data_IF_007896262938
#
_entry.id   IF_007896262938
#
_cell.length_a   1.000
_cell.length_b   1.000
_cell.length_c   1.000
_cell.angle_alpha   90.00
_cell.angle_beta   90.00
_cell.angle_gamma   90.00
#
_symmetry.space_group_name_H-M   'P 1'
#
loop_
_entity.id
_entity.type
_entity.pdbx_description
1 polymer ?
#
# COMPACT_ATOMS: atom_id res chain seq x y z
N UNK A 1 0.47 8.30 -23.80
CA UNK A 1 0.36 9.61 -23.18
C UNK A 1 1.84 9.62 -22.65
N UNK A 2 2.70 8.81 -22.07
CA UNK A 2 4.08 9.33 -21.63
C UNK A 2 4.64 9.78 -22.89
N UNK A 3 4.87 8.61 -23.79
CA UNK A 3 5.54 8.47 -24.72
C UNK A 3 5.78 9.27 -26.04
N UNK A 4 4.05 9.89 -25.46
CA UNK A 4 3.53 11.37 -26.54
C UNK A 4 3.79 12.59 -25.89
N UNK A 5 4.32 12.73 -25.04
CA UNK A 5 4.64 13.91 -24.13
C UNK A 5 5.70 14.48 -23.97
N UNK A 6 6.97 13.83 -24.45
CA UNK A 6 8.26 13.87 -24.50
C UNK A 6 9.62 13.14 -24.93
N UNK A 7 10.50 13.67 -25.38
CA UNK A 7 11.50 12.95 -26.61
C UNK A 7 11.94 11.59 -25.91
N UNK A 8 11.35 11.05 -24.81
CA UNK A 8 11.98 9.96 -23.78
C UNK A 8 10.94 8.98 -23.83
N UNK A 9 11.18 7.65 -24.43
CA UNK A 9 10.43 7.08 -24.59
C UNK A 9 9.46 6.01 -23.18
N UNK A 10 8.35 6.20 -23.04
CA UNK A 10 7.82 5.39 -21.91
C UNK A 10 7.49 3.91 -22.39
N UNK A 11 7.46 2.88 -21.34
CA UNK A 11 7.07 1.61 -21.44
C UNK A 11 6.71 0.98 -20.07
N UNK A 12 6.08 -0.28 -20.26
CA UNK A 12 6.13 -0.70 -18.87
C UNK A 12 7.30 -1.38 -18.83
N UNK A 13 7.58 -1.76 -17.06
CA UNK A 13 8.76 -2.58 -17.36
C UNK A 13 8.58 -4.13 -17.48
N UNK A 14 9.55 -4.61 -18.00
CA UNK A 14 9.53 -6.20 -18.35
C UNK A 14 10.78 -6.76 -17.11
N UNK A 15 10.71 -7.75 -16.71
CA UNK A 15 11.05 -8.35 -15.21
C UNK A 15 12.47 -8.69 -16.22
N UNK A 16 13.78 -8.95 -15.56
CA UNK A 16 14.97 -8.77 -16.10
C UNK A 16 15.88 -7.88 -17.31
N UNK A 17 14.87 -6.71 -17.46
CA UNK A 17 15.51 -6.23 -18.79
C UNK A 17 16.39 -4.99 -18.13
N UNK A 18 17.63 -4.86 -18.65
CA UNK A 18 18.34 -3.62 -18.15
C UNK A 18 17.88 -2.48 -18.09
N UNK A 19 18.70 -2.09 -16.87
CA UNK A 19 18.27 -0.55 -16.82
C UNK A 19 18.95 0.35 -17.85
N UNK A 20 18.35 1.32 -18.45
CA UNK A 20 19.14 1.87 -20.11
C UNK A 20 18.79 3.28 -19.75
N UNK A 21 19.43 4.50 -19.95
CA UNK A 21 19.22 5.57 -19.96
C UNK A 21 18.50 6.30 -21.10
N UNK A 22 17.60 7.24 -20.91
CA UNK A 22 17.01 7.95 -21.42
C UNK A 22 15.56 6.67 -21.57
N UNK A 23 15.09 6.33 -20.66
CA UNK A 23 13.70 5.30 -21.20
C UNK A 23 12.85 5.87 -19.83
N UNK A 24 11.50 5.90 -19.97
CA UNK A 24 10.60 6.09 -18.67
C UNK A 24 10.35 4.63 -18.58
N UNK A 25 10.47 4.06 -17.52
CA UNK A 25 10.04 2.66 -17.21
C UNK A 25 8.70 2.88 -15.88
N UNK A 26 7.34 2.29 -16.84
CA UNK A 26 6.41 2.45 -15.57
C UNK A 26 6.14 0.91 -14.95
N UNK A 27 5.86 0.84 -13.74
CA UNK A 27 5.23 -0.28 -13.22
C UNK A 27 4.32 -0.85 -13.95
N UNK A 28 3.83 -2.26 -13.87
CA UNK A 28 2.85 -2.72 -14.30
C UNK A 28 1.65 -2.59 -13.07
N UNK A 29 0.37 -2.46 -13.66
CA UNK A 29 -0.34 -2.89 -12.56
C UNK A 29 -0.35 -4.41 -11.87
N UNK A 30 -1.04 -4.50 -10.41
CA UNK A 30 -0.60 -5.43 -9.65
C UNK A 30 0.57 -6.22 -9.82
N UNK A 31 1.82 -5.50 -9.65
CA UNK A 31 3.22 -5.44 -9.97
C UNK A 31 4.23 -4.31 -8.97
N UNK A 32 5.03 -4.83 -8.35
CA UNK A 32 5.93 -4.02 -7.91
C UNK A 32 6.96 -3.73 -8.74
N UNK A 33 7.69 -3.01 -9.03
CA UNK A 33 8.67 -2.52 -9.71
C UNK A 33 9.75 -2.24 -8.89
N UNK A 34 10.99 -3.43 -9.41
CA UNK A 34 12.27 -2.92 -8.07
C UNK A 34 13.78 -3.01 -8.69
N UNK A 35 14.48 -2.56 -8.65
CA UNK A 35 15.99 -2.64 -9.38
C UNK A 35 16.98 -3.44 -8.22
N UNK A 36 17.67 -4.32 -9.28
CA UNK A 36 18.77 -5.36 -8.56
C UNK A 36 19.75 -5.46 -9.68
N UNK A 37 21.19 -5.04 -9.21
CA UNK A 37 22.25 -5.43 -10.19
C UNK A 37 21.78 -4.41 -11.40
N UNK A 38 21.16 -3.83 -11.57
CA UNK A 38 21.18 -2.59 -12.93
C UNK A 38 20.39 -2.83 -13.76
N UNK A 39 19.66 -4.64 -13.12
CA UNK A 39 18.13 -5.14 -14.03
C UNK A 39 17.04 -4.33 -13.20
N UNK A 40 16.24 -3.98 -14.06
CA UNK A 40 14.61 -4.73 -13.31
C UNK A 40 13.98 -5.48 -12.82
N UNK A 41 13.77 -5.49 -11.74
CA UNK A 41 12.74 -6.89 -11.22
C UNK A 41 11.26 -6.10 -11.33
N UNK A 42 10.25 -7.13 -12.15
CA UNK A 42 8.51 -7.26 -11.88
C UNK A 42 8.30 -8.19 -11.01
N UNK A 43 8.03 -7.95 -9.50
CA UNK A 43 7.27 -8.95 -9.21
C UNK A 43 5.69 -8.73 -7.96
N UNK A 44 5.17 -9.97 -8.16
CA UNK A 44 3.76 -10.32 -7.66
C UNK A 44 4.70 -10.05 -6.49
N UNK A 45 5.11 -9.64 -5.74
CA UNK A 45 5.12 -9.50 -3.90
C UNK A 45 4.02 -9.12 -3.07
N UNK A 46 4.22 -9.54 -1.71
CA UNK A 46 3.27 -8.92 -0.94
C UNK A 46 3.15 -7.66 -1.30
N UNK A 47 1.90 -7.08 -1.01
CA UNK A 47 1.61 -5.43 -0.91
C UNK A 47 2.09 -4.52 0.09
N UNK A 48 2.10 -3.66 -0.29
CA UNK A 48 3.06 -2.38 1.07
C UNK A 48 2.10 -1.38 0.91
N UNK A 49 1.95 -0.69 2.03
CA UNK A 49 0.46 0.32 2.12
C UNK A 49 -0.64 -0.16 1.74
N UNK A 50 -1.05 -1.59 1.62
CA UNK A 50 -1.96 -1.52 0.79
C UNK A 50 -2.33 -1.70 -0.77
N UNK A 51 -1.02 -1.31 -1.53
CA UNK A 51 -0.87 -1.08 -2.49
C UNK A 51 0.09 -1.91 -3.66
N UNK A 52 -0.11 -2.43 -4.80
CA UNK A 52 0.85 -3.40 -5.86
C UNK A 52 0.99 -2.40 -6.54
N UNK A 53 1.26 -2.13 -7.78
CA UNK A 53 2.67 -1.41 -7.17
C UNK A 53 2.97 -0.53 -5.81
N UNK A 54 3.64 -0.13 -4.94
CA UNK A 54 3.71 0.47 -4.50
C UNK A 54 4.98 1.50 -4.52
N UNK A 55 5.18 2.24 -4.11
CA UNK A 55 6.50 3.06 -4.43
C UNK A 55 7.81 2.51 -3.49
N UNK A 56 7.32 2.65 -1.88
CA UNK A 56 8.33 2.42 -0.69
C UNK A 56 9.62 1.13 -1.36
N UNK A 57 9.04 0.30 -1.83
CA UNK A 57 9.80 -0.94 -2.40
C UNK A 57 10.59 -0.55 -3.68
N UNK A 58 10.35 0.08 -4.39
CA UNK A 58 11.52 0.79 -5.70
C UNK A 58 11.88 1.80 -5.28
N UNK A 59 11.60 2.44 -4.39
CA UNK A 59 12.59 3.58 -3.68
C UNK A 59 13.91 2.86 -2.97
N UNK A 60 13.43 1.69 -2.05
CA UNK A 60 14.48 1.15 -1.61
C UNK A 60 15.41 0.28 -2.35
N UNK A 61 14.88 -0.73 -2.76
CA UNK A 61 15.68 -1.14 -4.34
C UNK A 61 16.69 -0.17 -4.95
N UNK A 62 16.22 0.66 -5.49
CA UNK A 62 17.14 2.15 -6.07
C UNK A 62 17.99 2.66 -5.19
N UNK A 63 17.64 2.83 -3.49
CA UNK A 63 18.63 3.12 -2.79
C UNK A 63 19.93 2.30 -2.31
N UNK A 64 19.42 1.03 -2.27
CA UNK A 64 20.31 -0.60 -2.01
C UNK A 64 21.30 -0.12 -3.13
N UNK A 65 20.78 -0.34 -4.66
CA UNK A 65 21.41 -0.56 -5.86
C UNK A 65 22.55 0.33 -6.45
N UNK A 66 22.28 1.84 -6.00
CA UNK A 66 22.67 2.86 -6.37
C UNK A 66 22.94 4.06 -5.55
N UNK A 67 22.79 3.39 -4.59
CA UNK A 67 23.33 4.84 -3.04
C UNK A 67 22.86 6.49 -3.64
N UNK A 68 23.80 6.82 -3.76
CA UNK A 68 23.71 8.89 -3.87
C UNK A 68 23.97 9.04 -5.31
N UNK A 69 23.72 8.03 -5.89
CA UNK A 69 23.18 8.48 -7.22
C UNK A 69 21.57 8.04 -7.72
N UNK A 70 20.89 8.30 -6.36
CA UNK A 70 19.41 8.05 -6.46
C UNK A 70 18.60 9.73 -5.81
N UNK A 71 17.47 9.84 -7.04
CA UNK A 71 16.98 11.23 -6.69
C UNK A 71 15.76 10.35 -6.18
N UNK A 72 15.02 10.65 -5.71
CA UNK A 72 13.79 10.33 -5.06
C UNK A 72 12.45 11.38 -5.46
N UNK A 73 11.62 11.14 -6.11
CA UNK A 73 10.65 12.18 -6.01
C UNK A 73 9.39 11.58 -5.83
N UNK A 74 8.44 12.01 -4.56
CA UNK A 74 7.30 11.83 -4.40
C UNK A 74 6.69 13.25 -4.85
N UNK A 75 5.17 12.85 -5.51
CA UNK A 75 4.74 13.78 -6.04
C UNK A 75 2.76 13.70 -5.50
N UNK A 76 1.86 13.99 -5.71
CA UNK A 76 0.67 14.36 -5.44
C UNK A 76 0.03 12.89 -5.05
N UNK A 77 -0.31 12.70 -4.41
CA UNK A 77 -0.98 11.18 -4.25
C UNK A 77 -1.57 10.97 -2.61
N UNK A 78 -2.35 9.71 -1.72
CA UNK A 78 -3.16 9.62 -0.57
C UNK A 78 -2.58 9.31 -0.36
N UNK A 79 -2.75 9.19 1.39
CA UNK A 79 -1.34 8.55 2.43
C UNK A 79 -0.24 8.73 2.59
N UNK A 80 0.51 7.71 2.61
CA UNK A 80 2.13 7.96 2.79
C UNK A 80 2.99 6.93 2.52
N UNK A 81 2.48 6.19 1.20
CA UNK A 81 3.48 6.08 0.74
C UNK A 81 4.55 6.27 -0.61
N UNK A 82 5.94 6.14 -0.19
CA UNK A 82 6.96 6.74 -0.73
C UNK A 82 7.54 7.17 0.61
N UNK A 83 7.29 7.71 1.69
CA UNK A 83 8.16 8.52 3.01
C UNK A 83 8.99 7.33 3.16
N UNK A 84 9.03 6.04 3.38
CA UNK A 84 10.09 5.11 4.10
C UNK A 84 11.12 4.78 2.61
N UNK A 85 10.63 4.92 1.69
CA UNK A 85 11.86 5.16 0.67
C UNK A 85 12.68 5.67 0.67
N UNK A 86 11.65 7.59 0.20
CA UNK A 86 12.89 8.34 0.50
C UNK A 86 13.60 8.23 1.77
N UNK A 87 13.10 8.16 2.98
CA UNK A 87 14.32 7.67 3.54
C UNK A 87 15.77 6.62 3.48
N UNK A 88 14.49 5.64 3.06
CA UNK A 88 15.90 4.35 2.13
C UNK A 88 16.73 5.52 1.87
N UNK A 89 16.31 6.34 0.66
CA UNK A 89 16.97 7.41 -0.06
C UNK A 89 18.35 8.08 0.65
N UNK A 90 17.74 9.26 1.27
CA UNK A 90 18.61 9.90 2.19
C UNK A 90 19.14 9.17 3.17
N UNK A 91 19.34 8.43 3.90
CA UNK A 91 20.40 7.17 4.29
C UNK A 91 21.07 6.18 3.81
N UNK A 92 21.19 6.78 2.01
CA UNK A 92 22.04 6.03 1.31
C UNK A 92 22.89 7.08 0.80
N UNK A 93 22.70 8.64 0.96
CA UNK A 93 23.32 9.32 0.62
C UNK A 93 22.62 10.39 -0.49
N UNK A 94 21.46 9.42 -1.12
CA UNK A 94 20.15 10.46 -2.38
C UNK A 94 20.00 11.37 -2.01
N UNK A 95 18.99 11.87 -3.24
CA UNK A 95 18.11 13.12 -2.87
C UNK A 95 17.09 13.30 -3.15
N UNK A 96 15.89 13.31 -1.85
CA UNK A 96 14.86 13.21 -2.03
C UNK A 96 13.93 14.91 -1.94
N UNK A 97 13.19 14.94 -3.10
CA UNK A 97 12.26 15.74 -3.70
C UNK A 97 10.65 15.68 -3.95
N UNK A 98 10.42 16.25 -3.39
CA UNK A 98 8.68 16.24 -3.01
C UNK A 98 7.98 17.37 -4.16
N UNK A 99 6.85 17.04 -4.70
CA UNK A 99 5.96 18.23 -5.06
C UNK A 99 5.50 18.86 -3.76
N UNK A 100 5.57 20.54 -4.10
CA UNK A 100 4.89 21.86 -3.47
C UNK A 100 3.17 21.11 -3.14
N UNK A 101 2.73 20.85 -1.52
CA UNK A 101 1.49 20.11 -1.20
C UNK A 101 0.48 22.08 -1.91
N UNK A 102 1.04 22.59 -2.01
CA UNK A 102 0.00 23.68 -2.16
C UNK A 102 -0.46 23.57 -3.62
N UNK A 103 0.50 22.75 -4.57
CA UNK A 103 0.51 22.28 -6.37
C UNK A 103 0.02 21.29 -5.99
N UNK A 104 -0.26 20.29 -5.05
CA UNK A 104 -0.53 18.79 -5.63
C UNK A 104 -2.26 18.65 -5.28
N UNK A 105 -2.56 18.07 -5.80
CA UNK A 105 -4.19 17.83 -5.89
C UNK A 105 -4.84 17.29 -5.28
N UNK A 106 -3.88 15.82 -4.37
CA UNK A 106 -3.97 15.75 -2.83
C UNK A 106 -2.40 15.54 -2.72
N UNK A 107 -2.50 16.04 -1.50
CA UNK A 107 -1.61 16.50 -0.64
C UNK A 107 -1.07 15.31 0.22
N UNK A 108 -1.23 14.66 0.61
CA UNK A 108 -1.05 13.43 1.77
C UNK A 108 0.02 13.08 1.79
N UNK A 109 0.47 12.07 0.51
CA UNK A 109 2.08 11.91 0.36
C UNK A 109 2.91 12.89 0.23
N UNK A 110 2.59 14.11 -0.58
CA UNK A 110 3.42 15.23 -0.36
C UNK A 110 3.99 15.76 1.09
N UNK A 111 2.70 15.48 2.02
CA UNK A 111 3.03 16.22 3.34
C UNK A 111 3.66 15.00 4.53
N UNK A 112 3.68 13.70 4.00
CA UNK A 112 3.77 12.80 5.24
C UNK A 112 5.18 12.63 4.46
N UNK A 113 6.21 12.92 3.51
CA UNK A 113 6.91 13.09 3.42
C UNK A 113 8.07 14.07 4.13
N UNK A 114 7.54 15.32 3.82
CA UNK A 114 7.70 16.57 4.33
C UNK A 114 7.91 16.46 5.93
N UNK A 115 7.01 15.74 6.34
CA UNK A 115 7.07 15.69 8.22
C UNK A 115 8.10 14.80 8.77
N UNK A 116 8.21 13.59 7.79
CA UNK A 116 8.98 12.48 8.22
C UNK A 116 10.86 12.46 7.57
N UNK A 117 10.66 13.10 6.49
CA UNK A 117 12.37 13.02 5.38
C UNK A 117 13.28 14.14 5.80
N UNK A 118 14.15 14.31 5.73
CA UNK A 118 14.91 15.68 5.53
C UNK A 118 14.97 15.87 3.93
N UNK A 119 13.89 17.07 3.25
CA UNK A 119 13.62 17.16 1.96
C UNK A 119 14.93 18.02 1.31
N UNK A 120 15.27 17.67 0.29
CA UNK A 120 16.12 18.60 -0.03
C UNK A 120 15.15 19.84 -1.17
N UNK A 121 14.63 19.31 -1.76
CA UNK A 121 13.74 20.77 -2.59
C UNK A 121 12.20 20.43 -2.81
N UNK A 122 11.52 21.27 -2.86
CA UNK A 122 10.19 21.70 -2.51
C UNK A 122 9.92 22.30 -3.46
N UNK A 123 9.28 22.38 -4.68
CA UNK A 123 8.65 22.56 -5.83
C UNK A 123 7.79 22.13 -6.55
N UNK A 124 6.83 22.93 -7.01
CA UNK A 124 5.88 23.25 -8.32
C UNK A 124 5.98 22.36 -8.93
N UNK A 125 5.10 21.36 -9.57
CA UNK A 125 5.28 19.98 -10.25
C UNK A 125 5.73 20.66 -11.68
N UNK A 126 5.49 21.88 -12.15
CA UNK A 126 6.03 22.63 -13.51
C UNK A 126 7.80 22.49 -13.23
N UNK A 127 8.00 23.26 -12.29
CA UNK A 127 9.40 23.24 -11.62
C UNK A 127 10.31 21.97 -11.95
N UNK A 128 10.02 20.93 -11.23
CA UNK A 128 10.80 19.92 -11.11
C UNK A 128 11.27 19.29 -12.67
N UNK A 129 10.63 19.44 -13.75
CA UNK A 129 11.13 19.09 -15.48
C UNK A 129 12.77 19.72 -15.37
N UNK A 130 13.06 21.44 -14.80
CA UNK A 130 14.01 21.99 -14.81
C UNK A 130 15.24 21.41 -13.78
N UNK A 131 14.67 21.29 -12.35
CA UNK A 131 15.21 20.68 -11.73
C UNK A 131 16.06 19.35 -11.71
N UNK A 132 15.24 18.43 -12.25
CA UNK A 132 16.06 16.81 -12.58
C UNK A 132 17.23 16.94 -13.27
N UNK A 133 17.45 17.78 -14.73
CA UNK A 133 18.75 17.92 -15.22
C UNK A 133 19.86 18.39 -14.70
N UNK A 134 19.75 19.60 -13.83
CA UNK A 134 20.42 20.00 -13.59
C UNK A 134 21.28 19.37 -12.31
N UNK A 135 20.28 18.32 -11.25
CA UNK A 135 20.36 17.47 -10.19
C UNK A 135 21.37 16.89 -10.88
N UNK A 136 21.03 16.26 -12.28
CA UNK A 136 21.77 14.58 -12.50
C UNK A 136 23.31 15.65 -13.05
N UNK A 137 23.59 16.33 -13.58
CA UNK A 137 24.91 16.93 -13.91
C UNK A 137 25.51 17.10 -12.66
N UNK A 138 25.05 16.82 -11.34
CA UNK A 138 26.34 17.17 -10.19
C UNK A 138 27.30 15.87 -9.95
N UNK A 139 28.35 15.98 -9.77
CA UNK A 139 29.37 14.98 -9.48
C UNK A 139 28.66 14.67 -7.89
N UNK A 140 28.98 13.19 -7.76
CA UNK A 140 28.44 12.98 -6.51
C UNK A 140 29.34 11.67 -6.22
N UNK A 141 30.10 12.13 -5.44
CA UNK A 141 31.44 11.31 -4.36
C UNK A 141 30.76 10.13 -4.17
N UNK A 142 31.68 9.03 -4.56
CA UNK A 142 31.15 7.87 -4.09
C UNK A 142 31.73 7.42 -3.10
N UNK A 143 30.85 6.98 -1.91
CA UNK A 143 31.49 6.41 -0.89
C UNK A 143 31.99 4.97 -0.72
N UNK A 144 33.58 4.97 -0.03
CA UNK A 144 34.78 3.82 0.07
C UNK A 144 33.79 2.34 -0.13
N UNK A 145 32.91 2.16 1.00
CA UNK A 145 32.01 1.38 0.71
C UNK A 145 30.57 1.49 0.92
N UNK A 146 29.61 1.22 0.55
CA UNK A 146 28.11 1.42 0.38
C UNK A 146 27.90 0.96 2.00
N UNK A 147 27.75 1.42 3.26
CA UNK A 147 27.30 0.72 4.43
C UNK A 147 26.16 0.48 4.30
N UNK A 148 25.33 -0.51 3.33
CA UNK A 148 23.57 -0.70 3.80
C UNK A 148 23.73 -0.68 5.62
N UNK A 149 21.99 -0.14 5.86
CA UNK A 149 21.50 -0.93 7.50
C UNK A 149 21.17 -2.30 7.12
N UNK A 150 21.30 -2.92 8.19
CA UNK A 150 21.18 -4.67 7.87
C UNK A 150 19.44 -4.77 7.39
N UNK A 151 18.99 -3.43 8.32
CA UNK A 151 17.51 -3.54 7.55
C UNK A 151 17.39 -3.53 5.67
N UNK A 152 17.63 -2.65 5.72
CA UNK A 152 17.39 -2.19 4.02
C UNK A 152 17.98 -3.59 3.56
N UNK A 153 18.95 -3.92 3.85
CA UNK A 153 19.50 -5.31 3.09
C UNK A 153 18.44 -6.48 3.07
N UNK A 154 18.13 -6.87 4.10
CA UNK A 154 16.86 -7.55 4.24
C UNK A 154 15.65 -7.33 3.71
N UNK A 155 15.15 -5.99 4.02
CA UNK A 155 14.39 -5.29 2.77
C UNK A 155 14.27 -5.76 1.21
N UNK A 156 15.36 -4.93 0.71
CA UNK A 156 16.02 -5.05 -0.63
C UNK A 156 15.72 -6.88 -1.00
N UNK A 157 16.03 -7.55 -0.11
CA UNK A 157 16.32 -9.04 -0.38
C UNK A 157 15.32 -9.54 -0.48
N UNK A 158 14.30 -9.36 0.50
CA UNK A 158 12.63 -9.84 0.94
C UNK A 158 12.11 -9.60 -0.39
N UNK A 159 12.36 -8.33 -0.58
CA UNK A 159 11.48 -7.97 -2.38
C UNK A 159 12.08 -8.91 -2.91
N UNK A 160 13.43 -8.64 -3.68
CA UNK A 160 14.06 -9.47 -4.93
C UNK A 160 13.77 -11.04 -4.91
N UNK A 161 13.86 -11.36 -3.50
CA UNK A 161 14.33 -13.14 -3.42
C UNK A 161 13.14 -13.73 -3.14
N UNK A 162 11.78 -13.11 -2.54
CA UNK A 162 10.60 -12.97 -2.35
C UNK A 162 11.03 -14.46 -0.68
N UNK A 163 12.27 -14.41 -0.35
CA UNK A 163 12.66 -15.39 0.51
C UNK A 163 12.17 -14.80 1.77
N UNK A 164 11.39 -15.52 2.47
CA UNK A 164 10.99 -14.75 4.41
C UNK A 164 11.50 -15.53 5.29
N UNK A 165 12.80 -15.55 4.71
CA UNK A 165 13.78 -16.23 5.91
C UNK A 165 14.66 -15.02 5.88
N UNK A 166 14.76 -14.47 7.21
CA UNK A 166 15.20 -13.49 8.08
C UNK A 166 13.41 -12.22 8.60
N UNK A 167 12.78 -12.54 7.76
CA UNK A 167 11.35 -11.52 8.07
C UNK A 167 11.14 -11.37 9.33
N UNK A 168 11.42 -12.67 10.29
CA UNK A 168 11.25 -12.32 11.98
C UNK A 168 12.01 -12.23 12.74
N UNK A 169 13.17 -11.86 11.79
CA UNK A 169 14.36 -11.19 12.67
C UNK A 169 14.18 -9.15 12.70
N UNK A 170 13.36 -8.95 11.82
CA UNK A 170 13.23 -7.26 12.03
C UNK A 170 11.99 -6.64 12.65
N UNK A 171 12.12 -6.24 13.87
CA UNK A 171 10.99 -5.43 14.56
C UNK A 171 10.83 -6.37 15.88
N UNK A 172 10.18 -5.96 16.54
CA UNK A 172 9.43 -6.44 18.21
C UNK A 172 7.66 -7.05 17.98
N UNK A 173 7.55 -7.99 18.06
CA UNK A 173 5.75 -8.43 17.99
C UNK A 173 4.62 -7.66 18.55
N UNK A 174 3.85 -7.10 17.61
CA UNK A 174 2.85 -6.75 18.32
C UNK A 174 1.42 -7.21 18.45
N UNK A 175 0.39 -6.66 19.34
CA UNK A 175 -1.09 -7.13 19.06
C UNK A 175 -1.48 -6.88 18.18
N UNK A 176 -1.63 -6.69 16.95
CA UNK A 176 -2.42 -6.29 15.73
C UNK A 176 -2.29 -7.36 15.04
N UNK A 177 -2.98 -7.77 14.26
CA UNK A 177 -2.92 -8.77 13.14
C UNK A 177 -3.21 -7.82 11.52
N UNK A 178 -1.70 -8.39 10.80
CA UNK A 178 -2.09 -8.13 9.05
C UNK A 178 -3.69 -8.21 8.47
N UNK A 179 -4.23 -7.35 7.74
CA UNK A 179 -5.25 -7.16 7.95
C UNK A 179 -5.83 -8.41 6.38
N UNK A 180 -4.19 -8.39 5.45
CA UNK A 180 -3.88 -8.98 4.47
C UNK A 180 -3.94 -10.41 4.34
N UNK A 181 -2.90 -10.96 5.24
CA UNK A 181 -3.21 -12.62 5.90
C UNK A 181 -3.32 -13.23 7.23
N UNK A 182 -3.90 -12.24 8.02
CA UNK A 182 -4.46 -12.49 9.16
C UNK A 182 -3.34 -12.83 10.72
N UNK A 183 -1.93 -12.94 9.60
CA UNK A 183 -0.68 -13.33 10.49
C UNK A 183 -0.39 -11.60 11.67
N UNK A 184 0.26 -11.95 12.85
CA UNK A 184 0.82 -11.17 13.64
C UNK A 184 1.45 -10.26 12.91
N UNK A 185 1.39 -8.82 13.05
CA UNK A 185 2.63 -8.32 12.73
C UNK A 185 3.62 -7.72 13.98
N UNK A 186 4.46 -7.56 13.19
CA UNK A 186 5.72 -6.73 13.87
C UNK A 186 5.61 -5.15 14.08
N UNK A 187 6.02 -4.31 14.85
CA UNK A 187 6.61 -3.35 14.66
C UNK A 187 8.40 -2.99 14.70
N UNK A 188 8.28 -2.66 13.49
CA UNK A 188 9.50 -1.82 12.84
C UNK A 188 9.90 -0.58 13.20
N UNK A 189 11.04 -0.28 13.61
CA UNK A 189 11.56 1.42 14.02
C UNK A 189 12.17 1.37 12.55
N UNK A 190 12.27 2.01 12.31
CA UNK A 190 13.19 2.93 11.09
C UNK A 190 13.48 4.46 11.19
N UNK A 191 14.93 4.70 11.56
CA UNK A 191 14.59 6.35 12.71
C UNK A 191 13.72 6.64 13.32
N UNK A 192 13.08 7.53 12.52
CA UNK A 192 12.05 8.14 13.05
C UNK A 192 10.96 7.70 12.72
N UNK A 193 10.42 6.27 11.81
CA UNK A 193 9.39 5.74 11.50
C UNK A 193 8.58 4.64 12.03
N UNK A 194 7.43 4.54 12.46
CA UNK A 194 7.32 3.36 13.13
C UNK A 194 6.65 2.75 11.94
N UNK A 195 6.83 1.40 11.39
CA UNK A 195 5.79 0.64 10.43
C UNK A 195 5.57 -1.04 11.10
N UNK A 196 4.77 -1.70 10.25
CA UNK A 196 4.16 -3.02 10.49
C UNK A 196 4.33 -3.72 9.54
N UNK A 197 5.42 -5.08 10.00
CA UNK A 197 5.44 -6.12 8.85
C UNK A 197 4.95 -7.50 9.07
N UNK A 198 4.02 -8.08 9.06
CA UNK A 198 3.97 -9.19 8.58
C UNK A 198 4.70 -10.34 7.99
N UNK A 199 5.01 -11.29 8.80
CA UNK A 199 5.36 -13.04 8.11
C UNK A 199 5.91 -13.07 6.65
N UNK A 200 5.02 -12.85 6.27
CA UNK A 200 4.88 -12.80 4.44
C UNK A 200 5.35 -11.68 3.83
N UNK A 201 5.28 -10.62 4.36
CA UNK A 201 6.16 -9.92 4.16
C UNK A 201 5.17 -8.19 3.67
N UNK A 202 3.83 -8.25 4.13
CA UNK A 202 3.19 -7.27 3.82
C UNK A 202 3.53 -6.11 5.21
N UNK A 203 3.88 -5.01 4.47
CA UNK A 203 4.29 -3.37 5.42
C UNK A 203 3.09 -2.34 5.14
N UNK A 204 2.91 -1.70 6.37
CA UNK A 204 2.31 -0.89 6.56
C UNK A 204 2.96 0.35 7.22
N UNK A 205 2.87 1.48 7.06
CA UNK A 205 2.54 2.69 7.74
C UNK A 205 1.49 2.67 8.65
N UNK A 206 1.43 3.35 10.12
CA UNK A 206 0.44 3.77 10.84
C UNK A 206 -0.88 3.99 10.56
N UNK A 207 -0.92 5.06 9.24
CA UNK A 207 -2.11 5.44 8.65
C UNK A 207 -3.01 4.24 7.82
N UNK A 208 -1.98 3.81 6.92
CA UNK A 208 -2.18 3.24 5.78
C UNK A 208 -3.01 1.62 6.12
N UNK A 209 -1.80 1.26 7.79
CA UNK A 209 -2.57 0.23 8.05
C UNK A 209 -4.21 0.03 8.69
N UNK A 210 -4.23 1.72 9.55
CA UNK A 210 -5.79 1.36 10.37
C UNK A 210 -6.69 1.95 9.20
N UNK A 211 -6.48 2.40 7.96
CA UNK A 211 -7.27 2.32 6.77
C UNK A 211 -7.29 1.44 6.31
N UNK A 212 -6.54 0.00 6.18
CA UNK A 212 -6.29 -1.28 5.61
C UNK A 212 -7.50 -2.01 6.85
N UNK A 213 -7.22 -1.70 8.19
CA UNK A 213 -8.22 -2.49 9.05
C UNK A 213 -9.79 -2.06 9.13
N UNK A 214 -9.55 -0.94 8.68
CA UNK A 214 -11.51 -0.50 8.62
C UNK A 214 -11.30 -1.15 7.45
N UNK A 215 -11.03 -1.19 6.05
CA UNK A 215 -11.43 -2.22 5.05
C UNK A 215 -11.47 -3.14 5.05
N UNK A 216 -10.70 -4.38 6.21
CA UNK A 216 -10.78 -5.31 6.45
C UNK A 216 -12.13 -5.58 7.32
N UNK A 217 -12.23 -4.92 8.05
CA UNK A 217 -13.70 -4.88 9.33
C UNK A 217 -15.01 -4.55 8.04
N UNK A 218 -14.79 -3.69 7.19
CA UNK A 218 -16.12 -3.59 6.54
C UNK A 218 -16.70 -4.46 5.31
N UNK A 219 -15.71 -5.06 5.12
CA UNK A 219 -15.42 -6.45 4.37
C UNK A 219 -15.88 -7.95 5.40
N UNK A 220 -15.63 -7.83 6.35
CA UNK A 220 -16.19 -8.95 7.27
C UNK A 220 -17.82 -8.66 7.97
N UNK A 221 -18.04 -7.10 7.76
CA UNK A 221 -19.35 -6.95 7.44
C UNK A 221 -20.55 -7.41 6.92
N UNK A 222 -20.04 -7.08 5.73
CA UNK A 222 -20.79 -7.50 4.36
C UNK A 222 -21.02 -8.87 4.31
N UNK A 223 -19.81 -9.40 4.40
CA UNK A 223 -19.76 -11.28 4.23
C UNK A 223 -20.99 -11.37 5.25
N UNK A 224 -20.91 -11.18 6.62
CA UNK A 224 -21.72 -11.66 7.81
C UNK A 224 -23.44 -11.07 7.30
N UNK A 225 -23.77 -9.43 6.22
CA UNK A 225 -24.99 -9.15 6.28
C UNK A 225 -25.31 -10.41 4.90
N UNK A 226 -24.25 -10.37 4.33
CA UNK A 226 -24.81 -12.11 3.21
C UNK A 226 -25.07 -13.29 3.35
N UNK A 227 -24.41 -13.91 4.46
CA UNK A 227 -24.35 -15.07 5.36
C UNK A 227 -25.82 -14.91 5.80
N UNK A 228 -26.20 -13.76 6.60
CA UNK A 228 -27.75 -13.68 7.51
C UNK A 228 -28.68 -13.48 6.36
N UNK A 229 -28.38 -13.22 5.11
CA UNK A 229 -29.50 -13.23 4.43
C UNK A 229 -29.70 -14.36 3.57
N UNK A 230 -28.60 -15.06 3.29
CA UNK A 230 -28.58 -16.50 2.40
C UNK A 230 -29.37 -17.40 3.70
N UNK A 231 -29.13 -17.24 5.14
CA UNK A 231 -29.41 -18.50 6.37
C UNK A 231 -30.83 -17.91 6.30
N UNK A 232 -31.46 -16.93 6.13
CA UNK A 232 -32.68 -16.47 6.42
C UNK A 232 -33.52 -17.42 5.25
N UNK A 233 -33.06 -16.84 4.03
CA UNK A 233 -33.56 -17.67 2.63
C UNK A 233 -33.74 -19.00 3.03
N UNK A 234 -32.60 -19.55 2.88
CA UNK A 234 -32.62 -20.92 3.51
C UNK A 234 -33.47 -21.58 4.39
N UNK A 235 -34.04 -20.90 5.34
CA UNK A 235 -34.79 -21.31 6.65
C UNK A 235 -36.52 -21.04 5.98
N UNK A 236 -36.66 -19.91 5.65
CA UNK A 236 -37.50 -19.74 4.92
C UNK A 236 -38.31 -21.02 4.15
N UNK A 237 -37.74 -21.02 3.05
CA UNK A 237 -37.70 -22.59 2.11
C UNK A 237 -37.53 -23.75 2.71
N UNK A 238 -37.00 -23.85 3.82
CA UNK A 238 -37.47 -25.21 4.54
C UNK A 238 -38.61 -25.27 5.47
N UNK A 239 -38.67 -23.77 5.97
CA UNK A 239 -40.33 -23.83 6.63
C UNK A 239 -41.66 -24.18 5.76
N UNK A 240 -41.58 -23.34 4.32
CA UNK A 240 -42.23 -23.38 3.34
C UNK A 240 -42.13 -25.14 3.40
N UNK A 241 -41.81 -25.78 3.18
CA UNK A 241 -41.22 -27.55 2.66
C UNK A 241 -42.03 -28.29 3.68
N UNK A 242 -41.50 -27.69 4.90
CA UNK A 242 -42.03 -28.67 6.21
C UNK A 242 -43.89 -28.36 6.45
N UNK A 243 -44.55 -27.24 5.88
CA UNK A 243 -45.44 -27.34 5.68
C UNK A 243 -46.45 -28.32 4.64
N UNK A 244 -45.59 -27.90 3.65
CA UNK A 244 -46.41 -29.08 2.68
C UNK A 244 -45.84 -30.46 3.04
N UNK A 245 -44.71 -30.84 3.70
CA UNK A 245 -44.92 -32.10 4.22
C UNK A 245 -45.68 -32.40 5.37
N UNK A 246 -46.95 -31.56 5.83
CA UNK A 246 -47.45 -31.51 6.97
C UNK A 246 -46.36 -31.65 8.49
N UNK A 247 -44.91 -30.98 8.59
CA UNK A 247 -44.31 -30.99 9.60
C UNK A 247 -44.17 -29.90 10.43
N UNK A 248 -45.68 -29.53 11.10
CA UNK A 248 -46.00 -28.73 11.77
C UNK A 248 -44.66 -27.63 12.90
N UNK A 249 -44.05 -28.62 13.82
CA UNK A 249 -43.15 -28.36 14.61
C UNK A 249 -41.55 -27.69 13.71
N UNK A 250 -41.35 -28.77 12.38
CA UNK A 250 -40.43 -28.19 11.58
C UNK A 250 -40.59 -26.37 10.81
N UNK A 251 -41.74 -26.48 10.77
CA UNK A 251 -41.97 -25.49 9.87
C UNK A 251 -41.89 -24.31 10.44
N UNK A 252 -42.52 -24.44 11.94
CA UNK A 252 -42.43 -23.19 13.51
C UNK A 252 -41.10 -22.81 13.78
N UNK A 253 -40.12 -23.76 13.89
CA UNK A 253 -38.70 -23.86 13.98
C UNK A 253 -37.65 -23.15 12.67
N UNK A 254 -38.17 -23.09 11.57
CA UNK A 254 -37.75 -22.97 10.48
C UNK A 254 -38.01 -21.20 10.20
N UNK A 255 -39.29 -20.62 10.39
CA UNK A 255 -39.88 -19.45 10.54
C UNK A 255 -39.00 -18.92 11.54
N UNK A 256 -38.82 -19.11 12.81
CA UNK A 256 -38.33 -18.94 13.84
C UNK A 256 -36.66 -18.64 13.74
N UNK A 257 -35.89 -19.20 12.91
CA UNK A 257 -34.42 -19.29 12.39
C UNK A 257 -35.00 -18.22 11.37
N UNK A 258 -35.74 -18.08 10.68
CA UNK A 258 -35.33 -17.42 9.38
C UNK A 258 -35.96 -15.85 10.32
N UNK A 259 -36.58 -15.55 11.14
CA UNK A 259 -36.56 -14.54 11.64
C UNK A 259 -35.90 -13.61 12.48
N UNK A 260 -35.07 -14.57 13.04
CA UNK A 260 -33.96 -14.41 13.74
C UNK A 260 -32.86 -14.21 13.09
N UNK A 261 -32.43 -14.76 11.75
CA UNK A 261 -31.43 -14.40 10.81
C UNK A 261 -31.63 -12.82 10.08
N UNK A 262 -33.12 -12.50 9.61
CA UNK A 262 -33.43 -11.28 9.52
C UNK A 262 -33.40 -9.94 10.11
N UNK A 263 -33.65 -10.28 11.27
CA UNK A 263 -33.30 -9.48 13.08
C UNK A 263 -31.57 -9.06 12.95
N UNK A 264 -31.07 -10.10 12.63
CA UNK A 264 -29.30 -9.94 13.01
C UNK A 264 -29.11 -9.31 11.64
N UNK A 265 -29.56 -9.34 10.23
CA UNK A 265 -28.92 -8.61 9.48
C UNK A 265 -29.43 -7.15 9.21
N UNK A 266 -30.22 -7.26 9.64
CA UNK A 266 -30.85 -5.59 10.24
C UNK A 266 -29.93 -4.83 10.95
N UNK A 267 -29.44 -5.47 12.14
CA UNK A 267 -28.45 -5.32 13.02
C UNK A 267 -27.21 -4.62 12.05
N UNK A 268 -26.83 -5.48 11.69
CA UNK A 268 -25.62 -5.23 10.74
C UNK A 268 -25.35 -4.67 9.37
N UNK A 269 -26.60 -4.42 9.25
CA UNK A 269 -27.24 -3.09 7.60
C UNK A 269 -27.09 -2.37 8.68
N UNK A 270 -27.54 -1.91 9.32
CA UNK A 270 -27.62 -0.69 10.35
C UNK A 270 -26.31 -0.13 10.89
N UNK A 271 -24.90 -0.74 11.07
CA UNK A 271 -23.87 -0.90 11.21
C UNK A 271 -23.18 -0.12 10.36
N UNK A 272 -23.20 -0.93 9.23
CA UNK A 272 -22.79 -0.51 7.96
C UNK A 272 -23.16 0.97 7.34
N UNK A 273 -24.11 1.80 7.59
CA UNK A 273 -24.91 2.42 7.56
C UNK A 273 -24.12 3.42 7.95
N UNK A 274 -24.07 3.47 9.32
CA UNK A 274 -23.50 4.55 10.03
C UNK A 274 -21.74 4.53 10.16
N UNK A 275 -21.08 3.77 9.40
CA UNK A 275 -19.51 3.62 9.29
C UNK A 275 -19.42 4.25 7.92
N UNK A 276 -20.87 4.80 7.17
CA UNK A 276 -20.41 5.46 6.37
C UNK A 276 -20.45 7.09 6.45
N UNK A 277 -19.47 7.48 6.91
CA UNK A 277 -18.61 9.19 7.35
C UNK A 277 -19.50 9.87 5.98
N UNK A 278 -20.35 11.03 6.19
CA UNK A 278 -20.83 11.86 4.93
C UNK A 278 -19.69 11.92 4.26
N UNK A 279 -20.07 11.99 2.72
CA UNK A 279 -19.29 12.70 1.91
C UNK A 279 -19.03 13.84 2.18
N UNK A 280 -17.48 14.20 2.43
CA UNK A 280 -17.46 16.03 2.09
C UNK A 280 -18.28 16.36 0.88
N UNK A 281 -19.54 16.91 1.42
CA UNK A 281 -20.27 17.98 0.61
C UNK A 281 -19.45 19.35 0.29
N UNK A 282 -18.32 19.19 -0.34
CA UNK A 282 -17.73 20.51 -0.14
C UNK A 282 -17.85 20.50 -1.97
N UNK A 283 -18.57 20.27 -2.49
CA UNK A 283 -18.60 21.34 -4.15
C UNK A 283 -20.15 21.35 -4.70
N UNK A 284 -20.65 22.11 -4.13
CA UNK A 284 -21.82 23.07 -4.42
C UNK A 284 -21.90 24.42 -3.15
N UNK A 285 -21.60 25.22 -3.74
CA UNK A 285 -21.81 26.99 -3.38
C UNK A 285 -20.43 27.56 -4.55
N UNK A 286 -21.81 28.46 -5.25
CA UNK A 286 -21.38 29.73 -5.76
C UNK A 286 -19.62 29.52 -6.78
#
# INVERSE_FOLDING_TARGET
ILSSAGPMPAKHAHNGEALVPNCIYVARPDHHLLLHESHIRVIRGPRENGHRPAIDPLFRTAAYTYGPRVIGVVLSGALDDGTAGLIAIKNQGGLAVVQDPNDALVDGMPRSALENVEIDHVLPVAELGKLLPELVAETVSEPAVAAHSAMLEVESTLQVRGSTDGALKVGDPSSLGCPECGGVLNEVHDSALLRFRCRVGHAFAPESLYLEQRTAMEGALWAALRALEEQASLARRMAIRARELRQVRSATRFDERADAAEGQARTVRDALRLGVSPKHDGDRAE
#
